data_IF_095685127965
#
_entry.id   IF_095685127965
#
_cell.length_a   1.000
_cell.length_b   1.000
_cell.length_c   1.000
_cell.angle_alpha   90.00
_cell.angle_beta   90.00
_cell.angle_gamma   90.00
#
_symmetry.space_group_name_H-M   'P 1'
#
loop_
_entity.id
_entity.type
_entity.pdbx_description
1 polymer ?
#
# COMPACT_ATOMS: atom_id res chain seq x y z
N UNK A 1 16.79 -17.69 19.93
CA UNK A 1 16.46 -16.35 20.32
C UNK A 1 15.05 -16.07 21.12
N UNK A 2 15.62 -14.74 21.93
CA UNK A 2 14.64 -15.34 23.16
C UNK A 2 13.61 -14.56 22.63
N UNK A 3 12.26 -15.22 23.45
CA UNK A 3 11.04 -14.91 23.33
C UNK A 3 10.58 -13.36 23.84
N UNK A 4 9.97 -12.34 22.62
CA UNK A 4 9.59 -11.10 22.63
C UNK A 4 9.56 -11.16 24.54
N UNK A 5 10.00 -10.00 24.84
CA UNK A 5 9.53 -9.37 26.14
C UNK A 5 8.45 -9.10 26.60
N UNK A 6 7.76 -9.06 27.89
CA UNK A 6 6.69 -8.28 27.84
C UNK A 6 6.74 -6.69 27.43
N UNK A 7 7.71 -5.73 27.72
CA UNK A 7 7.70 -4.45 26.87
C UNK A 7 7.37 -4.83 25.13
N UNK A 8 7.90 -5.88 25.29
CA UNK A 8 8.08 -5.72 23.25
C UNK A 8 6.56 -6.11 23.10
N UNK A 9 6.05 -7.40 23.77
CA UNK A 9 4.37 -7.42 23.55
C UNK A 9 3.23 -6.49 23.88
N UNK A 10 3.64 -5.35 24.85
CA UNK A 10 2.82 -4.22 24.95
C UNK A 10 2.59 -3.68 23.79
N UNK A 11 4.30 -3.14 23.20
CA UNK A 11 3.64 -2.47 22.21
C UNK A 11 3.34 -3.11 20.97
N UNK A 12 3.57 -4.10 20.66
CA UNK A 12 2.87 -4.80 19.48
C UNK A 12 1.41 -4.66 19.60
N UNK A 13 1.12 -4.74 20.85
CA UNK A 13 -0.47 -5.41 21.35
C UNK A 13 -0.92 -3.74 20.69
N UNK A 14 -0.23 -2.67 21.60
CA UNK A 14 -0.79 -1.27 21.11
C UNK A 14 -0.90 -1.00 19.63
N UNK A 15 -0.10 -1.54 18.58
CA UNK A 15 0.53 -1.11 17.36
C UNK A 15 -0.54 -2.08 16.73
N UNK A 16 -0.97 -3.09 16.92
CA UNK A 16 -2.51 -3.82 16.56
C UNK A 16 -4.07 -3.30 16.81
N UNK A 17 -4.30 -2.94 18.15
CA UNK A 17 -5.16 -1.70 18.52
C UNK A 17 -5.54 -0.19 17.74
N UNK A 18 -3.96 0.09 17.22
CA UNK A 18 -4.04 1.10 16.18
C UNK A 18 -4.73 0.98 15.26
N UNK A 19 -3.64 0.09 14.37
CA UNK A 19 -4.54 -0.39 13.16
C UNK A 19 -5.80 -0.53 12.99
N UNK A 20 -6.54 -1.63 14.09
CA UNK A 20 -8.07 -1.94 14.09
C UNK A 20 -8.38 -0.72 14.08
N UNK A 21 -8.47 0.37 15.55
CA UNK A 21 -8.91 1.69 15.57
C UNK A 21 -8.80 2.21 14.43
N UNK A 22 -7.56 2.42 13.52
CA UNK A 22 -8.48 3.03 12.26
C UNK A 22 -9.30 2.93 11.40
N UNK A 23 -9.28 1.34 10.97
CA UNK A 23 -10.44 0.65 10.00
C UNK A 23 -11.77 0.77 11.16
N UNK A 24 -11.76 0.80 11.97
CA UNK A 24 -13.28 0.94 12.62
C UNK A 24 -13.46 2.69 12.52
N UNK A 25 -12.09 3.66 12.33
CA UNK A 25 -12.82 5.03 12.40
C UNK A 25 -13.27 5.41 11.18
N UNK A 26 -13.11 4.62 10.12
CA UNK A 26 -13.45 4.92 8.84
C UNK A 26 -14.24 4.10 8.63
N UNK A 27 -14.75 3.04 8.80
CA UNK A 27 -15.92 2.27 9.45
C UNK A 27 -17.63 3.04 9.51
N UNK A 28 -16.86 4.00 10.82
CA UNK A 28 -18.26 4.69 11.16
C UNK A 28 -17.84 6.13 10.39
N UNK A 29 -17.08 6.89 9.74
CA UNK A 29 -16.61 7.67 9.09
C UNK A 29 -17.13 7.63 7.79
N UNK A 30 -17.42 6.82 6.83
CA UNK A 30 -17.59 6.35 5.33
C UNK A 30 -19.04 5.37 5.28
N UNK A 31 -19.49 5.30 6.39
CA UNK A 31 -20.73 4.29 6.71
C UNK A 31 -22.10 4.61 5.83
N UNK A 32 -22.15 6.07 5.35
CA UNK A 32 -23.17 6.61 4.40
C UNK A 32 -22.80 6.65 3.22
N UNK A 33 -21.44 6.07 2.67
CA UNK A 33 -20.82 6.50 1.63
C UNK A 33 -20.87 5.29 1.07
N UNK A 34 -21.91 5.24 -0.15
CA UNK A 34 -22.03 4.07 -0.86
C UNK A 34 -21.37 3.98 -2.31
N UNK A 35 -20.33 2.96 -3.19
CA UNK A 35 -20.49 2.65 -4.22
C UNK A 35 -19.13 2.36 -4.24
N UNK A 36 -18.80 1.52 -5.28
CA UNK A 36 -17.33 0.86 -5.76
C UNK A 36 -16.28 2.24 -5.49
N UNK A 37 -16.22 2.70 -6.07
CA UNK A 37 -15.37 4.29 -5.91
C UNK A 37 -15.03 4.86 -4.78
N UNK A 38 -15.68 4.53 -4.06
CA UNK A 38 -15.57 5.50 -2.57
C UNK A 38 -14.69 3.89 -1.71
N UNK A 39 -15.28 2.94 -2.34
CA UNK A 39 -14.54 1.70 -1.16
C UNK A 39 -13.36 1.12 -1.55
N UNK A 40 -13.22 1.30 -2.88
CA UNK A 40 -11.55 0.79 -3.85
C UNK A 40 -11.22 2.12 -4.27
N UNK A 41 -11.28 2.89 -3.99
CA UNK A 41 -10.81 4.12 -4.66
C UNK A 41 -10.56 5.62 -3.67
N UNK A 42 -11.06 5.57 -2.10
CA UNK A 42 -11.57 6.22 -1.52
C UNK A 42 -11.87 7.77 -1.93
N UNK A 43 -12.89 7.42 -3.16
CA UNK A 43 -13.77 8.75 -3.79
C UNK A 43 -12.80 9.74 -4.92
N UNK A 44 -11.68 9.54 -5.04
CA UNK A 44 -10.55 10.39 -5.34
C UNK A 44 -10.60 11.41 -4.29
N UNK A 45 -10.46 11.06 -3.25
CA UNK A 45 -10.13 12.27 -2.32
C UNK A 45 -8.53 12.29 -1.23
N UNK A 46 -8.34 11.80 -1.63
CA UNK A 46 -6.68 11.22 -0.92
C UNK A 46 -5.56 12.59 -0.92
N UNK A 47 -5.17 12.90 0.18
CA UNK A 47 -4.46 14.04 0.32
C UNK A 47 -2.81 13.63 -0.20
N UNK A 48 -2.04 14.54 -0.52
CA UNK A 48 -0.99 14.02 -1.04
C UNK A 48 0.34 13.43 0.10
N UNK A 49 0.02 13.75 1.29
CA UNK A 49 1.26 12.96 2.42
C UNK A 49 0.51 11.59 2.46
N UNK A 50 -0.82 11.23 2.79
CA UNK A 50 -1.40 9.88 3.22
C UNK A 50 -0.99 9.03 1.37
N UNK A 51 -1.44 10.16 0.40
CA UNK A 51 -1.28 8.87 -0.73
C UNK A 51 0.27 8.31 -1.44
N UNK A 52 1.10 9.35 -1.13
CA UNK A 52 2.48 9.01 -1.11
C UNK A 52 3.13 7.86 0.03
N UNK A 53 2.96 8.14 1.12
CA UNK A 53 3.49 7.05 1.95
C UNK A 53 2.81 6.18 2.11
N UNK A 54 1.48 5.66 1.82
CA UNK A 54 0.31 4.63 1.12
C UNK A 54 1.06 4.22 0.15
N UNK A 55 1.58 4.65 -0.84
CA UNK A 55 2.47 4.01 -2.03
C UNK A 55 3.73 3.47 -1.78
N UNK A 56 4.58 4.07 -1.14
CA UNK A 56 5.39 3.54 -0.49
C UNK A 56 5.37 2.41 0.52
N UNK A 57 4.66 2.84 1.63
CA UNK A 57 4.74 1.28 2.41
C UNK A 57 4.22 0.15 1.89
N UNK A 58 3.39 0.66 0.68
CA UNK A 58 2.57 -1.04 0.67
C UNK A 58 3.37 -1.65 -0.59
N UNK A 59 4.89 -1.11 -1.05
CA UNK A 59 5.80 -1.76 -1.80
C UNK A 59 6.87 -2.36 -1.16
N UNK A 60 7.57 -1.39 -0.09
CA UNK A 60 8.54 -1.89 0.42
C UNK A 60 8.31 -3.17 1.14
N UNK A 61 7.34 -3.28 1.51
CA UNK A 61 7.38 -4.71 2.54
C UNK A 61 8.24 -5.14 3.40
N UNK A 62 8.85 -6.06 4.22
CA UNK A 62 9.30 -6.57 5.39
C UNK A 62 10.92 -6.84 4.81
N UNK A 63 11.18 -6.67 3.38
CA UNK A 63 12.26 -7.25 2.45
C UNK A 63 13.33 -5.52 2.81
N UNK A 64 12.29 -4.29 2.66
CA UNK A 64 13.25 -3.07 3.65
C UNK A 64 14.22 -3.17 4.80
N UNK A 65 13.33 -3.75 5.44
CA UNK A 65 13.91 -3.79 7.08
C UNK A 65 15.07 -4.93 7.43
N UNK A 66 14.51 -6.06 6.52
CA UNK A 66 15.39 -7.34 6.48
C UNK A 66 16.17 -7.59 5.35
N UNK A 67 15.40 -7.86 4.40
CA UNK A 67 16.01 -8.50 3.37
C UNK A 67 17.32 -7.62 2.11
N UNK A 68 17.11 -6.20 2.43
CA UNK A 68 18.17 -5.20 1.90
C UNK A 68 19.45 -5.31 2.87
N UNK A 69 19.55 -4.33 4.02
CA UNK A 69 19.84 -4.94 5.58
C UNK A 69 21.01 -5.99 5.34
N UNK A 70 20.17 -7.23 5.25
CA UNK A 70 20.49 -8.45 5.34
C UNK A 70 21.85 -8.73 4.16
N UNK A 71 21.43 -8.36 3.20
CA UNK A 71 22.42 -8.45 1.63
C UNK A 71 23.67 -7.54 2.17
N UNK A 72 23.44 -6.77 2.48
CA UNK A 72 24.36 -5.71 2.74
C UNK A 72 25.20 -6.23 3.40
N UNK A 73 24.88 -6.11 4.38
CA UNK A 73 25.46 -6.88 5.41
C UNK A 73 26.35 -8.24 5.39
N UNK A 74 26.00 -9.45 4.44
CA UNK A 74 26.55 -10.44 4.03
C UNK A 74 27.45 -10.36 3.19
N UNK A 75 27.12 -9.36 1.75
CA UNK A 75 27.57 -8.60 0.67
C UNK A 75 28.50 -7.73 0.20
N UNK A 76 27.74 -6.87 1.27
CA UNK A 76 28.42 -5.76 1.50
C UNK A 76 27.53 -4.39 0.09
N UNK A 77 28.31 -3.57 -0.02
CA UNK A 77 27.35 -2.25 -0.83
C UNK A 77 27.35 -2.23 -2.02
N UNK A 78 28.20 -3.77 -2.35
CA UNK A 78 27.68 -3.95 -4.10
C UNK A 78 26.41 -4.30 -4.28
N UNK A 79 25.16 -4.63 -3.41
CA UNK A 79 23.81 -5.17 -3.60
C UNK A 79 23.01 -3.60 -3.42
N UNK A 80 23.77 -2.58 -3.21
CA UNK A 80 22.54 -1.38 -3.56
C UNK A 80 22.57 -0.98 -4.67
N UNK A 81 22.28 -1.77 -5.80
CA UNK A 81 22.35 -1.50 -7.51
C UNK A 81 20.50 -1.55 -7.05
N UNK A 82 19.73 -2.40 -6.35
CA UNK A 82 18.65 -2.53 -6.22
C UNK A 82 18.09 -1.53 -5.71
N UNK A 83 18.43 -1.21 -4.25
CA UNK A 83 18.26 -0.31 -4.08
C UNK A 83 18.05 1.24 -5.35
N UNK A 84 19.21 1.17 -6.12
CA UNK A 84 19.22 2.15 -7.04
C UNK A 84 17.94 2.58 -8.18
N UNK A 85 17.77 1.01 -8.40
CA UNK A 85 16.90 1.00 -9.43
C UNK A 85 15.70 1.07 -8.99
N UNK A 86 15.32 0.73 -7.74
CA UNK A 86 14.10 1.02 -7.03
C UNK A 86 13.52 2.51 -6.66
N UNK A 87 14.34 3.11 -6.39
CA UNK A 87 14.66 4.92 -6.44
C UNK A 87 14.54 5.16 -7.61
N UNK A 88 15.34 5.04 -8.91
CA UNK A 88 15.27 5.57 -9.94
C UNK A 88 13.41 4.78 -10.64
N UNK A 89 13.26 4.02 -10.60
CA UNK A 89 12.02 3.14 -10.89
C UNK A 89 10.91 4.48 -10.29
N UNK A 90 11.17 4.33 -9.10
CA UNK A 90 9.71 5.00 -7.94
C UNK A 90 9.77 6.76 -8.85
N UNK A 91 10.79 7.42 -8.86
CA UNK A 91 11.24 8.32 -8.91
C UNK A 91 10.09 8.66 -10.82
N UNK A 92 10.36 7.46 -11.39
CA UNK A 92 10.04 7.97 -12.62
C UNK A 92 8.89 7.53 -12.65
N UNK A 93 8.21 6.78 -11.79
CA UNK A 93 6.79 6.45 -11.80
C UNK A 93 5.71 7.49 -11.69
N UNK A 94 6.47 8.24 -10.17
CA UNK A 94 6.00 9.93 -9.91
C UNK A 94 5.65 10.78 -10.77
N UNK A 95 6.86 10.93 -11.56
CA UNK A 95 6.79 12.30 -12.79
C UNK A 95 6.26 11.56 -14.01
N UNK A 96 6.52 10.21 -14.44
CA UNK A 96 5.91 10.32 -15.92
C UNK A 96 4.46 9.29 -15.61
N UNK A 97 4.53 8.80 -15.11
CA UNK A 97 3.24 7.69 -14.95
C UNK A 97 2.03 8.18 -13.84
N UNK A 98 2.35 8.84 -12.84
CA UNK A 98 1.47 9.06 -12.02
C UNK A 98 0.15 10.66 -12.38
N UNK A 99 0.53 11.32 -12.71
CA UNK A 99 -0.14 12.74 -13.26
C UNK A 99 -0.98 12.36 -14.59
N UNK A 100 -0.18 11.05 -15.51
CA UNK A 100 -0.96 11.27 -16.66
C UNK A 100 -1.66 10.05 -16.10
N UNK A 101 -1.57 9.10 -15.33
CA UNK A 101 -2.45 7.86 -15.12
C UNK A 101 -3.92 8.55 -14.49
N UNK A 102 -3.47 9.23 -13.30
CA UNK A 102 -4.64 10.33 -12.51
C UNK A 102 -5.47 10.73 -13.89
N UNK A 103 -5.01 11.89 -14.69
CA UNK A 103 -5.93 12.79 -15.93
C UNK A 103 -6.28 11.67 -17.28
N UNK A 104 -5.64 11.15 -17.12
CA UNK A 104 -6.33 10.36 -18.65
C UNK A 104 -7.13 9.31 -17.81
N UNK A 105 -7.34 8.47 -16.30
CA UNK A 105 -8.50 7.56 -15.93
C UNK A 105 -9.99 8.39 -15.51
N UNK A 106 -9.61 9.98 -15.69
CA UNK A 106 -11.16 10.25 -15.33
C UNK A 106 -11.56 10.16 -16.72
N UNK A 107 -10.80 10.78 -17.30
CA UNK A 107 -11.20 11.00 -19.27
C UNK A 107 -11.61 9.66 -20.02
N UNK A 108 -10.89 8.68 -19.30
CA UNK A 108 -11.39 7.51 -19.62
C UNK A 108 -12.39 6.76 -18.98
N UNK A 109 -13.86 7.74 -18.75
CA UNK A 109 -14.77 7.06 -18.33
C UNK A 109 -14.77 6.73 -16.85
N UNK A 110 -14.02 7.64 -16.33
CA UNK A 110 -13.55 7.70 -14.47
C UNK A 110 -13.35 6.47 -14.06
N UNK A 111 -12.36 5.76 -15.15
CA UNK A 111 -12.31 4.24 -14.95
C UNK A 111 -11.38 4.29 -12.97
N UNK A 112 -11.83 3.48 -12.35
CA UNK A 112 -11.53 3.53 -10.88
C UNK A 112 -10.48 1.81 -10.62
N UNK A 113 -10.67 0.91 -11.85
CA UNK A 113 -8.95 -0.41 -11.90
C UNK A 113 -8.43 0.23 -13.11
N UNK A 114 -7.29 -0.37 -13.00
CA UNK A 114 -6.51 -0.67 -14.23
C UNK A 114 -7.19 -1.22 -15.67
N UNK A 115 -7.64 -2.08 -15.45
CA UNK A 115 -8.28 -2.94 -16.87
C UNK A 115 -9.41 -2.09 -16.77
N UNK A 116 -10.55 -1.28 -16.29
CA UNK A 116 -11.36 -0.62 -16.79
C UNK A 116 -10.28 0.34 -17.51
N UNK A 117 -9.51 1.17 -16.95
CA UNK A 117 -9.03 2.17 -17.59
C UNK A 117 -8.01 1.59 -19.22
N UNK A 118 -7.58 0.10 -19.18
CA UNK A 118 -6.89 -0.16 -20.46
C UNK A 118 -8.07 -0.51 -21.58
N UNK A 119 -9.52 -0.98 -20.89
CA UNK A 119 -10.75 -0.93 -21.92
C UNK A 119 -11.54 0.48 -22.40
N UNK A 120 -11.32 1.09 -21.41
CA UNK A 120 -11.83 3.05 -21.50
C UNK A 120 -11.05 3.26 -22.82
N UNK A 121 -9.62 3.08 -21.95
CA UNK A 121 -8.48 4.14 -23.29
C UNK A 121 -8.05 3.81 -24.59
N UNK A 122 -8.91 2.27 -25.01
CA UNK A 122 -8.41 1.80 -25.90
C UNK A 122 -10.05 1.91 -27.08
N UNK A 123 -10.71 2.85 -26.17
CA UNK A 123 -12.30 2.45 -26.71
C UNK A 123 -12.49 0.80 -27.20
N UNK A 124 -12.20 0.29 -26.23
CA UNK A 124 -12.60 -1.68 -26.63
C UNK A 124 -13.68 -2.18 -26.59
N UNK A 125 -14.69 -2.10 -27.90
CA UNK A 125 -16.08 -2.73 -27.80
C UNK A 125 -16.19 -4.41 -27.06
N UNK A 126 -15.29 -4.87 -26.57
CA UNK A 126 -15.34 -6.09 -26.13
C UNK A 126 -14.94 -6.11 -24.97
N UNK A 127 -15.10 -6.34 -24.50
CA UNK A 127 -14.77 -6.59 -22.21
C UNK A 127 -13.95 -7.38 -22.67
N UNK A 128 -12.93 -8.05 -23.60
CA UNK A 128 -11.98 -9.36 -23.88
C UNK A 128 -10.98 -9.14 -22.71
N UNK A 129 -10.50 -7.29 -22.71
CA UNK A 129 -9.27 -7.06 -22.38
C UNK A 129 -9.50 -6.55 -21.23
N UNK A 130 -10.52 -6.24 -20.84
CA UNK A 130 -10.65 -5.85 -19.14
C UNK A 130 -10.60 -6.90 -18.15
N UNK A 131 -11.62 -8.11 -18.76
CA UNK A 131 -11.33 -9.40 -18.31
C UNK A 131 -10.16 -10.11 -18.04
N UNK A 132 -9.42 -10.23 -19.77
CA UNK A 132 -8.08 -11.07 -19.76
C UNK A 132 -7.21 -10.10 -18.37
N UNK A 133 -7.12 -8.92 -18.33
CA UNK A 133 -6.18 -8.28 -17.27
C UNK A 133 -6.84 -8.37 -15.84
N UNK A 134 -7.97 -7.93 -15.64
CA UNK A 134 -8.24 -8.48 -14.61
C UNK A 134 -8.04 -10.20 -13.97
N UNK A 135 -8.24 -11.04 -14.94
CA UNK A 135 -7.81 -12.39 -14.59
C UNK A 135 -6.39 -12.50 -14.09
N UNK A 136 -5.52 -12.41 -14.93
CA UNK A 136 -4.12 -12.28 -14.38
C UNK A 136 -4.21 -11.04 -13.48
N UNK A 137 -4.68 -10.10 -13.04
CA UNK A 137 -4.10 -9.94 -11.82
C UNK A 137 -4.68 -10.62 -10.51
N UNK A 138 -6.06 -10.65 -10.93
CA UNK A 138 -6.49 -11.72 -9.30
C UNK A 138 -5.58 -12.70 -9.39
N UNK A 139 -4.98 -13.56 -10.62
CA UNK A 139 -4.49 -14.79 -10.32
C UNK A 139 -3.26 -14.41 -9.81
N UNK A 140 -2.11 -13.13 -10.06
CA UNK A 140 -0.80 -12.94 -9.94
C UNK A 140 -0.88 -12.25 -8.12
N UNK A 141 -1.97 -11.70 -7.96
CA UNK A 141 -2.04 -10.78 -6.62
C UNK A 141 -2.61 -11.71 -5.27
N UNK A 142 -3.49 -13.39 -5.85
CA UNK A 142 -3.70 -14.02 -4.98
C UNK A 142 -2.72 -14.71 -4.31
N UNK A 143 -1.60 -14.99 -5.34
CA UNK A 143 -0.15 -15.92 -5.02
C UNK A 143 0.65 -14.70 -4.65
N UNK A 144 0.84 -13.14 -5.15
CA UNK A 144 1.79 -12.38 -4.17
C UNK A 144 1.40 -12.40 -2.73
N UNK A 145 -0.45 -11.84 -2.44
CA UNK A 145 -1.35 -11.57 -0.83
C UNK A 145 -0.36 -13.03 0.04
N UNK A 146 -0.72 -14.23 -0.91
CA UNK A 146 -0.44 -15.36 0.27
C UNK A 146 0.78 -15.14 0.46
N UNK A 147 2.26 -14.70 -0.38
CA UNK A 147 3.25 -14.65 0.19
C UNK A 147 3.82 -14.35 0.92
N UNK A 148 2.80 -13.00 0.66
CA UNK A 148 2.81 -11.64 2.12
C UNK A 148 2.67 -12.24 3.23
N UNK A 149 1.53 -12.80 3.26
CA UNK A 149 1.22 -13.58 4.45
C UNK A 149 1.98 -14.55 5.15
N UNK A 150 2.42 -15.13 4.23
CA UNK A 150 3.17 -16.26 4.81
C UNK A 150 4.53 -15.83 5.45
N UNK A 151 4.95 -14.23 4.52
CA UNK A 151 6.19 -13.64 5.00
C UNK A 151 5.82 -13.26 6.71
N UNK A 152 4.37 -12.39 6.62
CA UNK A 152 4.08 -12.09 7.86
C UNK A 152 4.04 -13.12 8.97
N UNK A 153 3.39 -14.21 9.11
CA UNK A 153 4.32 -15.71 9.60
C UNK A 153 5.46 -15.69 10.22
N UNK A 154 5.84 -15.83 9.35
CA UNK A 154 7.27 -15.80 9.35
C UNK A 154 8.13 -14.92 10.31
N UNK A 155 7.84 -13.76 9.65
CA UNK A 155 8.38 -12.41 10.77
C UNK A 155 8.01 -12.26 12.33
N UNK A 156 6.79 -12.28 12.57
CA UNK A 156 6.28 -12.70 13.93
C UNK A 156 6.84 -13.82 14.40
N UNK A 157 7.04 -15.04 14.13
CA UNK A 157 7.13 -15.93 14.89
C UNK A 157 9.15 -15.61 15.28
N UNK A 158 10.14 -15.00 13.78
CA UNK A 158 10.90 -14.75 14.46
C UNK A 158 11.22 -13.49 16.00
N UNK A 159 10.50 -12.30 15.71
CA UNK A 159 10.02 -11.50 16.64
C UNK A 159 9.17 -12.10 18.13
N UNK A 160 8.33 -12.37 17.94
CA UNK A 160 7.98 -13.09 19.08
C UNK A 160 8.06 -14.48 19.72
N UNK A 161 8.78 -15.40 19.04
CA UNK A 161 8.55 -16.76 19.08
C UNK A 161 7.45 -17.35 19.03
N UNK A 162 6.10 -17.26 18.71
CA UNK A 162 4.89 -17.95 18.48
C UNK A 162 5.43 -18.35 17.17
N UNK A 163 4.57 -19.59 16.98
CA UNK A 163 4.57 -20.56 16.34
C UNK A 163 4.44 -20.06 14.05
N UNK A 164 4.70 -19.98 13.12
CA UNK A 164 4.45 -19.04 12.46
C UNK A 164 3.20 -19.73 11.71
N UNK A 165 2.67 -20.37 11.90
CA UNK A 165 1.07 -20.60 11.41
C UNK A 165 0.04 -19.41 12.57
N UNK A 166 0.38 -20.09 13.35
CA UNK A 166 -0.53 -19.52 14.38
C UNK A 166 -0.46 -17.73 13.99
N UNK A 167 1.00 -17.32 14.00
CA UNK A 167 1.03 -15.99 13.28
C UNK A 167 0.44 -15.47 12.44
N UNK A 168 0.16 -16.54 11.42
CA UNK A 168 -0.34 -16.15 10.33
C UNK A 168 -1.35 -16.09 10.11
N UNK A 169 -2.22 -16.56 10.59
CA UNK A 169 -3.62 -16.42 10.97
C UNK A 169 -4.03 -15.35 11.71
N UNK A 170 -3.68 -15.01 12.63
CA UNK A 170 -3.58 -13.52 13.63
C UNK A 170 -3.59 -12.21 12.46
N UNK A 171 -2.21 -12.47 11.62
CA UNK A 171 -1.80 -11.36 10.92
C UNK A 171 -2.80 -10.86 9.73
N UNK A 172 -3.48 -12.33 9.32
CA UNK A 172 -4.21 -12.28 8.40
C UNK A 172 -5.71 -12.34 8.65
N UNK A 173 -6.00 -12.31 10.60
CA UNK A 173 -7.39 -11.69 10.75
C UNK A 173 -7.57 -10.35 10.81
N UNK A 174 -6.45 -9.82 11.56
CA UNK A 174 -6.25 -8.16 11.63
C UNK A 174 -6.58 -7.18 10.21
N UNK A 175 -5.70 -7.90 9.11
CA UNK A 175 -5.66 -7.55 7.92
C UNK A 175 -7.06 -7.58 7.50
N UNK A 176 -8.09 -8.49 7.58
CA UNK A 176 -9.14 -8.68 6.91
C UNK A 176 -9.90 -7.80 7.39
N UNK A 177 -10.24 -7.62 8.87
CA UNK A 177 -11.02 -7.03 9.57
C UNK A 177 -10.74 -5.22 9.22
N UNK A 178 -9.66 -4.96 9.35
CA UNK A 178 -9.63 -3.51 9.14
C UNK A 178 -10.11 -3.36 7.65
N UNK A 179 -9.31 -4.18 7.18
CA UNK A 179 -9.78 -4.36 5.43
C UNK A 179 -11.11 -3.77 4.87
N UNK A 180 -11.82 -4.68 5.85
CA UNK A 180 -12.87 -5.40 5.21
C UNK A 180 -13.93 -4.04 6.16
N UNK A 181 -13.75 -3.49 6.97
CA UNK A 181 -14.39 -2.44 7.86
C UNK A 181 -14.08 -0.74 7.33
N UNK A 182 -12.98 -0.74 6.69
CA UNK A 182 -12.56 0.75 6.25
C UNK A 182 -12.25 0.67 4.84
N UNK A 183 -12.01 -0.25 4.09
CA UNK A 183 -11.71 -0.18 2.41
C UNK A 183 -10.35 0.34 2.17
N UNK A 184 -10.43 0.87 1.03
CA UNK A 184 -9.28 1.92 0.86
C UNK A 184 -9.04 3.00 1.51
N UNK A 185 -9.73 3.83 2.04
CA UNK A 185 -9.15 4.83 3.07
C UNK A 185 -8.50 4.41 4.40
N UNK A 186 -9.22 3.28 4.89
CA UNK A 186 -8.45 3.22 6.02
C UNK A 186 -7.21 2.17 5.59
N UNK A 187 -7.10 1.52 4.85
CA UNK A 187 -5.55 0.91 3.86
C UNK A 187 -4.54 1.92 3.81
N UNK A 188 -5.30 3.18 3.49
CA UNK A 188 -4.24 4.15 3.15
C UNK A 188 -3.86 5.02 4.20
N UNK A 189 -4.55 4.85 5.25
CA UNK A 189 -3.90 5.77 6.62
C UNK A 189 -3.57 5.11 7.77
N UNK A 190 -3.76 3.63 7.30
CA UNK A 190 -2.87 2.23 8.09
C UNK A 190 -1.59 2.62 7.50
N UNK A 191 -1.54 2.12 5.99
CA UNK A 191 0.12 2.50 5.44
C UNK A 191 0.52 3.66 5.50
N UNK A 192 0.09 5.19 5.78
CA UNK A 192 0.83 6.06 5.87
C UNK A 192 1.13 6.42 7.42
N UNK A 193 0.37 5.86 8.55
CA UNK A 193 1.40 5.23 9.91
C UNK A 193 2.50 4.69 9.89
N UNK A 194 2.67 2.69 9.35
CA UNK A 194 3.25 2.46 8.89
C UNK A 194 4.47 2.67 8.40
N UNK A 195 4.16 3.44 7.19
CA UNK A 195 5.29 3.94 6.35
C UNK A 195 6.32 5.21 7.52
N UNK A 196 5.39 6.12 8.32
CA UNK A 196 6.32 7.10 8.92
C UNK A 196 6.69 5.60 10.46
N UNK A 197 6.46 4.51 10.96
CA UNK A 197 7.23 3.89 11.51
C UNK A 197 8.21 3.21 10.67
N UNK A 198 7.86 2.59 9.73
CA UNK A 198 9.38 2.21 9.16
C UNK A 198 10.53 2.98 8.98
N UNK A 199 10.19 4.45 8.32
CA UNK A 199 11.35 5.42 8.36
C UNK A 199 11.92 5.03 9.78
N UNK A 200 11.11 6.24 10.64
CA UNK A 200 11.65 6.23 12.30
C UNK A 200 12.35 5.23 12.55
N UNK A 201 11.98 3.70 12.49
CA UNK A 201 13.20 2.74 12.67
C UNK A 201 14.31 2.65 11.92
N UNK A 202 13.81 2.75 10.97
CA UNK A 202 15.17 2.75 9.92
C UNK A 202 16.38 3.67 10.27
N UNK A 203 15.97 5.13 10.15
CA UNK A 203 16.60 5.78 11.08
C UNK A 203 17.39 6.23 12.67
N UNK A 204 16.56 5.74 13.19
CA UNK A 204 16.86 5.95 14.87
C UNK A 204 17.80 4.54 14.90
N UNK A 205 17.55 3.76 14.12
CA UNK A 205 18.49 2.14 14.93
C UNK A 205 20.07 2.17 14.54
N UNK A 206 20.28 2.90 12.93
CA UNK A 206 22.07 3.06 12.78
C UNK A 206 22.12 4.82 13.42
N UNK A 207 21.82 5.54 13.65
CA UNK A 207 21.91 6.93 13.99
C UNK A 207 22.26 6.50 15.38
N UNK A 208 21.58 5.52 16.28
CA UNK A 208 21.61 5.40 17.62
C UNK A 208 22.85 4.20 18.22
N UNK A 209 22.98 3.40 17.03
CA UNK A 209 24.51 2.56 16.59
C UNK A 209 25.83 3.34 16.54
N UNK A 210 25.71 4.37 15.51
CA UNK A 210 26.81 5.26 15.71
C UNK A 210 27.52 6.24 17.01
N UNK A 211 25.92 6.20 17.69
CA UNK A 211 26.90 7.27 19.02
C UNK A 211 27.25 6.16 20.27
N UNK A 212 26.50 4.87 20.32
CA UNK A 212 27.41 3.82 20.54
C UNK A 212 28.62 3.34 20.76
N UNK A 213 28.98 3.76 19.08
CA UNK A 213 30.32 3.32 18.62
C UNK A 213 31.32 4.11 18.62
N UNK A 214 30.68 5.50 18.59
CA UNK A 214 31.63 6.35 19.61
C UNK A 214 32.29 6.50 21.13
N UNK A 215 31.39 5.58 21.88
CA UNK A 215 31.39 5.80 23.60
C UNK A 215 32.65 4.72 23.22
N UNK A 216 33.36 5.32 24.65
CA UNK A 216 34.85 4.62 24.99
C UNK A 216 34.72 3.27 25.52
N UNK A 217 33.21 2.87 25.92
CA UNK A 217 33.08 1.45 26.44
C UNK A 217 32.72 0.34 25.14
N UNK A 218 32.94 1.23 24.11
CA UNK A 218 32.58 0.14 22.78
C UNK A 218 33.45 -0.85 22.07
N UNK A 219 33.74 -1.95 22.41
CA UNK A 219 34.49 -3.02 21.80
C UNK A 219 34.05 -3.11 20.51
N UNK A 220 34.58 -3.03 19.49
CA UNK A 220 34.41 -3.38 18.11
C UNK A 220 34.74 -4.93 18.04
N UNK A 221 33.54 -5.53 17.23
CA UNK A 221 34.16 -7.31 17.23
C UNK A 221 34.83 -7.67 16.19
N UNK A 222 36.21 -8.17 16.51
CA UNK A 222 36.95 -8.71 15.68
C UNK A 222 35.82 -9.49 14.48
N UNK A 223 36.15 -9.11 13.35
CA UNK A 223 35.06 -9.99 12.33
C UNK A 223 36.41 -9.59 10.37
N UNK A 224 36.63 -10.51 10.38
CA UNK A 224 36.98 -10.81 8.46
C UNK A 224 35.97 -10.06 8.17
N UNK A 225 36.31 -9.14 7.35
CA UNK A 225 35.34 -7.86 6.24
C UNK A 225 36.01 -8.73 4.98
N UNK A 226 34.62 -9.48 4.23
CA UNK A 226 34.78 -9.38 2.90
C UNK A 226 35.84 -8.82 1.91
N UNK A 227 36.47 -9.52 1.36
CA UNK A 227 37.05 -9.04 -0.28
C UNK A 227 36.33 -8.12 -0.99
N UNK A 228 36.36 -6.71 -1.13
CA UNK A 228 35.86 -6.30 -1.94
C UNK A 228 34.33 -5.95 -1.33
N UNK A 229 33.80 -5.57 0.22
CA UNK A 229 32.92 -5.50 0.49
C UNK A 229 32.52 -3.93 0.51
N UNK A 230 33.35 -2.97 0.20
CA UNK A 230 33.11 -1.30 -0.08
C UNK A 230 32.92 -1.23 -1.07
N UNK A 231 33.27 -2.19 -2.31
CA UNK A 231 33.30 -1.88 -3.47
C UNK A 231 32.00 -1.67 -3.98
N UNK A 232 31.77 -0.86 -4.98
CA UNK A 232 30.18 -0.52 -5.36
C UNK A 232 30.01 -1.57 -6.77
N UNK A 233 31.18 -1.87 -7.59
CA UNK A 233 31.05 -2.95 -8.09
C UNK A 233 31.39 -4.45 -7.47
N UNK A 234 30.23 -5.20 -7.40
CA UNK A 234 30.31 -6.17 -6.61
C UNK A 234 31.02 -7.39 -6.73
N UNK A 235 31.82 -7.32 -8.29
CA UNK A 235 33.15 -8.31 -8.55
C UNK A 235 34.54 -7.92 -8.36
N UNK A 236 34.95 -7.28 -7.80
CA UNK A 236 36.13 -6.31 -7.40
C UNK A 236 36.44 -5.29 -8.77
N UNK A 237 36.09 -5.13 -9.95
CA UNK A 237 36.34 -4.85 -10.92
C UNK A 237 34.96 -4.63 -11.81
N UNK A 238 35.63 -3.95 -13.08
CA UNK A 238 34.69 -4.01 -14.27
C UNK A 238 34.77 -5.15 -15.12
N UNK A 239 33.42 -6.18 -14.65
CA UNK A 239 33.78 -7.43 -15.43
C UNK A 239 32.26 -7.47 -15.28
N UNK A 240 32.21 -9.14 -16.31
CA UNK A 240 30.55 -9.55 -17.04
C UNK A 240 29.35 -9.73 -15.48
N UNK A 241 30.15 -10.25 -14.84
CA UNK A 241 29.39 -10.62 -13.21
C UNK A 241 28.90 -9.31 -13.04
N UNK A 242 30.18 -8.62 -12.21
CA UNK A 242 29.26 -6.67 -12.24
C UNK A 242 28.57 -6.25 -12.98
N UNK A 243 28.68 -6.14 -13.61
CA UNK A 243 27.45 -5.35 -15.01
C UNK A 243 26.18 -6.42 -14.84
N UNK A 244 25.99 -7.64 -14.72
CA UNK A 244 25.03 -8.11 -14.82
C UNK A 244 24.43 -7.98 -13.37
N UNK A 245 25.28 -8.19 -12.41
CA UNK A 245 24.63 -7.83 -11.08
C UNK A 245 23.97 -6.27 -10.97
N UNK A 246 24.63 -5.33 -11.45
CA UNK A 246 24.19 -3.72 -11.71
C UNK A 246 23.05 -3.79 -12.77
N UNK A 247 23.22 -4.48 -13.89
CA UNK A 247 21.96 -4.44 -14.94
C UNK A 247 20.73 -5.06 -13.88
N UNK A 248 20.92 -6.25 -13.49
CA UNK A 248 19.78 -6.97 -12.60
C UNK A 248 19.18 -6.20 -11.69
N UNK A 249 20.07 -5.79 -10.57
CA UNK A 249 19.64 -4.79 -9.46
C UNK A 249 18.47 -3.64 -10.28
N UNK A 250 19.12 -3.08 -11.30
CA UNK A 250 18.50 -1.82 -11.77
C UNK A 250 17.14 -2.11 -12.31
N UNK A 251 16.86 -3.13 -12.76
CA UNK A 251 15.71 -4.05 -13.80
C UNK A 251 14.79 -3.93 -12.26
N UNK A 252 14.55 -3.92 -11.35
CA UNK A 252 13.94 -4.13 -10.54
C UNK A 252 12.94 -2.76 -10.20
N UNK A 253 13.10 -1.73 -10.91
CA UNK A 253 12.46 -0.40 -10.52
C UNK A 253 11.92 -0.68 -12.23
N UNK A 254 12.19 -1.49 -12.89
CA UNK A 254 10.96 -1.36 -13.87
C UNK A 254 9.36 -1.77 -13.05
N UNK A 255 9.43 -2.55 -12.42
CA UNK A 255 8.22 -3.02 -11.87
C UNK A 255 7.26 -2.05 -11.15
N UNK A 256 7.79 -1.04 -11.21
CA UNK A 256 6.90 0.61 -10.40
C UNK A 256 5.57 0.94 -11.98
N UNK A 257 6.08 0.83 -12.73
CA UNK A 257 5.08 1.18 -14.32
C UNK A 257 4.30 0.33 -13.79
N UNK A 258 3.89 -0.46 -13.46
CA UNK A 258 2.63 -1.96 -13.89
C UNK A 258 2.37 -1.88 -12.44
N UNK A 259 2.16 -2.16 -11.19
CA UNK A 259 2.23 -2.67 -10.04
C UNK A 259 0.67 -2.12 -9.54
N UNK A 260 -0.55 -2.28 -10.02
CA UNK A 260 -1.98 -1.89 -9.69
C UNK A 260 -2.06 -1.44 -8.22
N UNK A 261 -1.36 -2.01 -7.03
CA UNK A 261 -2.03 -1.51 -6.09
C UNK A 261 -0.93 -0.82 -5.38
N UNK A 262 0.07 0.45 -6.32
CA UNK A 262 0.16 1.73 -6.43
C UNK A 262 0.16 2.00 -7.11
N UNK A 263 -0.52 1.74 -8.63
CA UNK A 263 -1.29 2.51 -9.21
C UNK A 263 -2.46 3.40 -8.83
N UNK A 264 -3.23 2.51 -8.21
CA UNK A 264 -4.06 2.42 -7.46
C UNK A 264 -4.35 4.13 -6.64
N UNK A 265 -3.50 4.42 -5.61
CA UNK A 265 -2.83 5.57 -4.95
C UNK A 265 -2.69 6.61 -6.16
N UNK A 266 -1.81 6.54 -7.24
CA UNK A 266 -2.06 7.66 -7.70
C UNK A 266 -3.17 7.72 -8.40
N UNK A 267 -4.52 6.93 -8.44
CA UNK A 267 -5.25 7.50 -9.25
C UNK A 267 -6.56 8.49 -7.85
N UNK A 268 -6.19 7.96 -7.03
CA UNK A 268 -6.52 7.77 -5.51
C UNK A 268 -6.42 10.19 -4.73
N UNK A 269 -5.58 10.20 -6.03
CA UNK A 269 -4.89 11.33 -5.03
C UNK A 269 -6.48 12.65 -5.63
N UNK A 270 -6.22 13.55 -4.71
CA UNK A 270 -7.53 14.31 -5.28
C UNK A 270 -7.34 15.65 -5.63
N UNK A 271 -6.11 16.08 -6.04
CA UNK A 271 -6.01 17.66 -6.93
C UNK A 271 -4.88 17.46 -7.45
N UNK A 272 -4.38 18.58 -8.91
CA UNK A 272 -2.74 18.59 -9.45
C UNK A 272 -2.25 19.02 -8.01
N UNK A 273 -2.79 19.67 -7.48
CA UNK A 273 -1.80 20.41 -6.68
C UNK A 273 -1.23 19.12 -5.04
N UNK A 274 -2.29 18.38 -5.23
CA UNK A 274 -1.52 17.25 -4.18
C UNK A 274 -0.87 16.22 -4.45
N UNK A 275 -1.13 15.78 -6.58
CA UNK A 275 -0.08 15.18 -7.06
C UNK A 275 1.27 15.63 -7.06
N UNK A 276 1.70 17.14 -6.83
CA UNK A 276 2.84 17.67 -7.25
C UNK A 276 3.63 17.41 -5.65
N UNK A 277 2.84 17.68 -4.39
CA UNK A 277 3.04 16.86 -3.11
C UNK A 277 3.87 16.06 -2.86
N UNK A 278 2.78 14.89 -3.51
CA UNK A 278 2.56 13.73 -3.39
C UNK A 278 4.10 13.17 -3.92
N UNK A 279 4.59 13.69 -5.40
CA UNK A 279 5.54 13.18 -6.14
C UNK A 279 6.88 13.74 -5.19
N UNK A 280 6.70 14.80 -4.16
CA UNK A 280 8.58 15.69 -3.17
C UNK A 280 8.33 14.41 -2.56
N UNK A 281 7.44 14.30 -1.77
CA UNK A 281 7.22 13.02 -0.49
C UNK A 281 7.17 12.09 -1.07
N UNK A 282 6.70 11.50 -1.97
CA UNK A 282 7.24 9.88 -2.37
C UNK A 282 8.65 9.59 -2.72
N UNK A 283 8.99 10.40 -3.65
CA UNK A 283 10.28 10.27 -4.19
C UNK A 283 11.57 10.50 -3.05
N UNK A 284 11.35 11.98 -1.83
CA UNK A 284 11.73 12.17 -0.84
C UNK A 284 12.16 10.65 0.38
N UNK A 285 10.83 10.03 0.54
CA UNK A 285 10.75 8.77 1.43
C UNK A 285 11.54 7.89 0.66
N UNK A 286 11.22 7.30 -0.77
CA UNK A 286 12.02 6.47 -1.04
C UNK A 286 13.34 6.39 -0.87
N UNK A 287 14.45 7.69 -1.15
CA UNK A 287 15.25 7.67 -1.02
C UNK A 287 15.76 7.46 0.17
N UNK A 288 15.35 8.04 1.17
CA UNK A 288 15.39 8.21 3.11
C UNK A 288 15.23 6.50 3.23
N UNK A 289 14.02 6.00 3.10
CA UNK A 289 14.01 4.84 3.07
C UNK A 289 15.37 4.00 2.86
N UNK A 290 15.28 3.69 1.41
CA UNK A 290 16.64 2.51 1.00
C UNK A 290 17.38 2.89 1.37
N UNK A 291 18.05 4.29 1.57
CA UNK A 291 19.31 4.82 1.72
C UNK A 291 19.73 4.34 3.37
N UNK A 292 18.62 4.61 4.05
CA UNK A 292 18.87 3.81 5.48
C UNK A 292 18.77 2.65 5.84
N UNK A 293 17.90 1.86 5.60
CA UNK A 293 18.37 0.52 5.03
C UNK A 293 19.65 -0.04 4.61
N UNK A 294 20.00 0.40 3.98
CA UNK A 294 21.57 -0.39 3.31
C UNK A 294 22.20 -0.25 4.21
N UNK A 295 22.04 1.80 4.86
CA UNK A 295 22.82 2.05 5.91
C UNK A 295 22.78 1.48 7.38
N UNK A 296 22.07 0.61 7.52
CA UNK A 296 21.58 -0.60 8.92
C UNK A 296 22.37 -1.82 8.71
N UNK A 297 22.28 -1.86 7.32
CA UNK A 297 23.09 -3.43 6.78
C UNK A 297 24.90 -3.04 7.11
N UNK A 298 25.23 -2.22 6.67
CA UNK A 298 26.87 -1.51 6.75
C UNK A 298 27.09 -1.31 8.33
N UNK A 299 26.13 -0.32 9.40
CA UNK A 299 26.84 -0.28 10.25
C UNK A 299 26.44 -1.23 11.23
N UNK A 300 25.67 -2.43 10.99
CA UNK A 300 25.01 -3.95 11.45
C UNK A 300 26.09 -4.60 11.83
N UNK A 301 26.89 -4.64 10.62
CA UNK A 301 28.02 -5.33 10.71
C UNK A 301 29.13 -5.16 11.35
N UNK A 302 29.33 -3.89 11.52
CA UNK A 302 30.53 -3.40 12.32
C UNK A 302 29.57 -3.06 14.06
N UNK A 303 28.67 -2.93 14.08
CA UNK A 303 28.11 -2.97 15.64
C UNK A 303 27.66 -4.29 15.89
N UNK A 304 27.51 -5.42 15.29
CA UNK A 304 27.24 -6.72 15.95
C UNK A 304 28.23 -8.10 15.94
N UNK A 305 29.29 -7.85 14.86
CA UNK A 305 30.30 -8.93 14.53
C UNK A 305 29.21 -10.39 13.37
N UNK A 306 30.07 -11.21 13.45
CA UNK A 306 29.21 -12.06 13.17
C UNK A 306 27.95 -12.45 14.00
N UNK A 307 26.60 -13.11 13.01
CA UNK A 307 25.54 -13.30 13.39
C UNK A 307 24.55 -14.79 12.38
N UNK A 308 23.95 -15.42 13.08
CA UNK A 308 23.66 -16.42 12.18
C UNK A 308 23.11 -15.99 11.35
N UNK A 309 21.84 -15.25 11.39
CA UNK A 309 21.03 -15.12 10.14
C UNK A 309 21.20 -13.48 10.18
N UNK A 310 21.94 -13.34 8.92
CA UNK A 310 21.88 -11.55 7.87
C UNK A 310 20.37 -11.04 8.02
N UNK A 311 19.59 -11.74 7.92
CA UNK A 311 18.19 -11.31 7.17
C UNK A 311 17.87 -10.50 9.05
N UNK A 312 18.23 -10.70 9.88
CA UNK A 312 18.15 -10.09 11.26
C UNK A 312 19.06 -9.76 11.99
N UNK A 313 19.44 -8.74 11.42
CA UNK A 313 20.68 -7.62 11.51
C UNK A 313 19.37 -6.69 12.00
N UNK A 314 18.51 -6.06 11.70
CA UNK A 314 17.91 -5.03 12.05
C UNK A 314 17.00 -5.26 13.89
N UNK A 315 16.44 -6.70 13.56
CA UNK A 315 16.05 -7.22 14.65
C UNK A 315 17.35 -7.23 15.83
N UNK A 316 18.98 -7.48 15.54
CA UNK A 316 19.64 -7.89 16.45
C UNK A 316 19.99 -6.27 17.18
N UNK A 317 20.23 -5.53 15.98
CA UNK A 317 20.65 -3.95 16.66
C UNK A 317 19.34 -2.93 17.26
N UNK A 318 18.21 -3.33 16.60
CA UNK A 318 17.10 -2.74 17.81
C UNK A 318 16.97 -3.19 18.72
N UNK A 319 17.58 -4.70 19.22
CA UNK A 319 17.11 -5.01 20.57
C UNK A 319 18.35 -5.15 21.51
N UNK A 320 19.59 -4.81 21.34
CA UNK A 320 20.97 -4.25 21.73
C UNK A 320 21.35 -2.82 22.03
N UNK A 321 20.02 -2.14 21.04
CA UNK A 321 20.52 -0.57 21.64
C UNK A 321 18.49 -0.04 22.09
N UNK A 322 17.98 -0.18 22.28
CA UNK A 322 16.80 -0.12 22.96
C UNK A 322 16.13 -0.70 24.32
N UNK A 323 15.45 0.11 24.77
CA UNK A 323 14.52 -0.99 26.08
C UNK A 323 13.74 -1.39 25.01
N UNK A 324 12.95 -2.57 25.92
CA UNK A 324 12.27 -3.48 25.80
C UNK A 324 10.85 -2.86 25.13
N UNK A 325 10.32 -1.48 25.54
CA UNK A 325 9.16 -1.19 24.93
C UNK A 325 9.45 -0.32 23.55
N UNK A 326 10.44 0.16 23.82
CA UNK A 326 10.89 1.04 22.30
C UNK A 326 11.43 0.10 21.33
N UNK A 327 11.74 -1.05 21.64
CA UNK A 327 12.56 -2.23 20.96
C UNK A 327 10.82 -2.81 20.02
N UNK A 328 10.33 -2.78 20.54
CA UNK A 328 8.84 -3.93 20.60
C UNK A 328 8.01 -2.58 19.17
N UNK A 329 8.09 -1.35 19.94
CA UNK A 329 7.37 -0.19 18.62
C UNK A 329 8.45 -0.38 17.07
N UNK A 330 9.62 -0.29 17.73
CA UNK A 330 10.57 -0.33 16.19
C UNK A 330 10.43 -1.81 15.69
N UNK A 331 10.02 -2.96 16.35
CA UNK A 331 10.13 -3.76 15.67
C UNK A 331 8.84 -4.72 15.07
N UNK A 332 7.64 -3.72 15.35
CA UNK A 332 6.57 -3.57 15.06
C UNK A 332 6.36 -3.36 13.74
N UNK A 333 7.74 -2.20 13.35
CA UNK A 333 7.93 -1.91 11.92
C UNK A 333 7.74 -2.85 10.78
N UNK A 334 8.36 -3.86 11.52
CA UNK A 334 8.24 -5.16 10.25
C UNK A 334 7.38 -5.94 9.75
N UNK A 335 6.44 -6.14 11.08
CA UNK A 335 5.06 -6.24 10.96
C UNK A 335 4.30 -5.51 9.86
N UNK A 336 4.31 -4.13 10.33
CA UNK A 336 3.83 -2.91 9.56
C UNK A 336 4.30 -3.20 8.13
N UNK A 337 5.56 -3.25 7.76
CA UNK A 337 5.77 -3.57 6.17
C UNK A 337 5.27 -4.68 5.64
N UNK A 338 5.28 -5.56 6.34
CA UNK A 338 4.35 -6.81 5.74
C UNK A 338 2.96 -7.11 5.73
N UNK A 339 2.24 -6.64 6.44
CA UNK A 339 0.80 -5.83 6.32
C UNK A 339 0.45 -5.06 5.91
N UNK A 340 0.94 -3.98 5.05
CA UNK A 340 0.77 -2.66 4.11
C UNK A 340 1.20 -3.69 2.86
N UNK A 341 1.48 -4.29 2.68
CA UNK A 341 1.72 -4.82 1.12
C UNK A 341 1.22 -5.98 1.09
N UNK A 342 0.34 -6.79 1.93
CA UNK A 342 -0.57 -7.96 2.35
C UNK A 342 -2.23 -7.12 1.87
N UNK A 343 -2.32 -6.19 2.84
CA UNK A 343 -3.54 -5.45 2.44
C UNK A 343 -4.11 -4.62 1.53
N UNK A 344 -2.67 -4.24 0.85
CA UNK A 344 -2.84 -3.59 -0.63
C UNK A 344 -2.75 -4.38 -1.42
N UNK A 345 -2.37 -5.64 -1.86
CA UNK A 345 -2.72 -6.63 -2.77
C UNK A 345 -4.11 -7.33 -2.91
N UNK A 346 -4.53 -7.17 -1.12
CA UNK A 346 -5.51 -8.19 -1.29
C UNK A 346 -7.26 -7.32 -1.59
N UNK A 347 -6.84 -5.82 -1.34
CA UNK A 347 -7.86 -4.80 -1.89
C UNK A 347 -8.04 -4.92 -3.15
N UNK A 348 -6.65 -4.57 -3.87
CA UNK A 348 -6.23 -4.60 -5.68
C UNK A 348 -7.01 -5.70 -6.12
N UNK A 349 -6.52 -7.12 -5.37
CA UNK A 349 -7.03 -8.15 -6.36
C UNK A 349 -8.65 -8.00 -6.16
N UNK A 350 -8.96 -8.11 -4.24
CA UNK A 350 -10.88 -7.91 -4.25
C UNK A 350 -11.62 -6.82 -5.55
N UNK A 351 -10.41 -5.62 -5.70
CA UNK A 351 -11.60 -4.47 -6.63
C UNK A 351 -11.04 -5.19 -7.70
N UNK A 352 -10.70 -6.05 -8.07
CA UNK A 352 -10.13 -5.85 -9.65
C UNK A 352 -11.50 -7.56 -10.00
N UNK A 353 -11.66 -8.62 -8.86
CA UNK A 353 -12.39 -9.29 -9.49
C UNK A 353 -13.75 -8.42 -9.16
N UNK A 354 -14.05 -7.95 -8.33
CA UNK A 354 -15.31 -7.33 -8.12
C UNK A 354 -16.08 -6.60 -8.76
N UNK A 355 -15.20 -5.54 -9.66
CA UNK A 355 -15.47 -4.33 -10.68
C UNK A 355 -14.98 -5.04 -12.45
N UNK A 356 -13.99 -5.78 -12.30
CA UNK A 356 -13.69 -6.00 -13.50
C UNK A 356 -14.03 -7.87 -14.41
N UNK A 357 -14.59 -8.27 -13.17
CA UNK A 357 -15.10 -10.03 -13.53
C UNK A 357 -16.60 -9.82 -13.13
N UNK A 358 -16.73 -10.00 -11.97
CA UNK A 358 -18.18 -10.13 -11.39
C UNK A 358 -18.91 -9.11 -11.76
N UNK A 359 -19.11 -7.76 -12.51
CA UNK A 359 -19.74 -7.12 -12.48
C UNK A 359 -20.39 -6.92 -13.75
N UNK A 360 -19.38 -7.17 -14.45
CA UNK A 360 -19.08 -7.41 -16.15
C UNK A 360 -19.90 -8.58 -16.86
N UNK A 361 -19.49 -9.53 -15.98
CA UNK A 361 -19.88 -11.12 -16.54
C UNK A 361 -21.10 -11.75 -15.56
N UNK A 362 -21.36 -11.10 -14.27
CA UNK A 362 -21.82 -12.33 -13.51
C UNK A 362 -23.47 -10.98 -13.09
N UNK A 363 -23.31 -9.97 -13.04
CA UNK A 363 -23.74 -9.02 -12.90
C UNK A 363 -24.22 -8.05 -13.78
N UNK A 364 -25.04 -8.56 -14.79
CA UNK A 364 -25.01 -7.64 -15.96
C UNK A 364 -26.46 -6.19 -15.35
N UNK A 365 -25.55 -5.01 -15.71
CA UNK A 365 -26.60 -4.01 -15.72
C UNK A 365 -27.62 -4.08 -16.68
N UNK A 366 -28.82 -4.75 -16.06
CA UNK A 366 -29.80 -4.64 -17.35
C UNK A 366 -30.59 -3.43 -17.26
N UNK A 367 -30.64 -2.91 -18.69
CA UNK A 367 -30.57 -1.63 -19.34
C UNK A 367 -31.82 -1.60 -18.72
N UNK A 368 -32.67 -0.53 -18.32
CA UNK A 368 -33.92 -0.20 -17.98
C UNK A 368 -34.38 1.28 -18.45
N UNK A 369 -35.70 1.16 -18.99
CA UNK A 369 -36.15 2.48 -19.37
C UNK A 369 -36.16 3.13 -17.85
N UNK A 370 -35.61 4.47 -17.84
CA UNK A 370 -35.93 5.67 -16.79
C UNK A 370 -36.43 6.59 -17.53
N UNK A 371 -38.05 6.73 -17.30
CA UNK A 371 -39.03 7.65 -17.37
C UNK A 371 -38.39 9.13 -16.49
N UNK A 372 -38.09 10.00 -17.34
CA UNK A 372 -37.71 11.83 -16.39
C UNK A 372 -39.17 11.99 -15.89
N UNK A 373 -39.78 11.54 -14.87
CA UNK A 373 -41.28 11.66 -14.44
C UNK A 373 -41.03 13.47 -13.81
N UNK A 374 -40.00 13.49 -13.05
CA UNK A 374 -39.93 15.17 -12.88
C UNK A 374 -39.76 16.25 -13.41
N UNK A 375 -38.98 15.56 -14.85
CA UNK A 375 -39.46 16.83 -16.42
C UNK A 375 -40.74 16.99 -16.58
N UNK A 376 -41.94 15.89 -16.25
CA UNK A 376 -42.94 16.18 -17.08
C UNK A 376 -44.19 15.90 -16.05
N UNK A 377 -43.61 16.37 -14.60
CA UNK A 377 -44.54 16.10 -13.25
C UNK A 377 -45.70 17.42 -13.25
N UNK A 378 -45.25 18.32 -13.82
CA UNK A 378 -45.57 19.61 -13.88
C UNK A 378 -46.98 19.75 -14.66
N UNK A 379 -46.32 19.43 -16.35
CA UNK A 379 -47.49 18.84 -16.94
C UNK A 379 -48.81 17.93 -16.56
N UNK A 380 -48.30 16.64 -16.80
CA UNK A 380 -48.84 15.78 -15.82
C UNK A 380 -50.04 16.18 -14.71
N UNK A 381 -49.84 17.25 -14.39
CA UNK A 381 -50.54 17.48 -13.15
C UNK A 381 -51.70 17.98 -13.54
N UNK A 382 -51.23 19.24 -14.61
CA UNK A 382 -52.04 20.24 -15.73
C UNK A 382 -52.94 19.27 -16.56
N UNK A 383 -52.24 18.51 -17.41
CA UNK A 383 -53.08 17.81 -18.14
C UNK A 383 -54.59 16.61 -17.89
N UNK A 384 -54.18 16.34 -16.17
CA UNK A 384 -55.54 16.10 -15.50
C UNK A 384 -56.71 16.73 -15.55
N UNK A 385 -56.72 17.93 -15.74
CA UNK A 385 -57.78 18.40 -15.94
C UNK A 385 -58.91 18.02 -17.13
N UNK A 386 -58.02 17.49 -18.04
CA UNK A 386 -58.76 17.74 -19.65
C UNK A 386 -59.17 16.42 -19.50
N UNK A 387 -58.69 15.11 -18.54
CA UNK A 387 -59.22 13.69 -18.93
C UNK A 387 -60.48 13.52 -18.07
N UNK A 388 -61.40 12.52 -18.95
CA UNK A 388 -62.42 12.24 -18.19
C UNK A 388 -62.79 11.28 -17.02
N UNK A 389 -61.65 11.43 -15.77
CA UNK A 389 -61.43 10.80 -15.01
C UNK A 389 -62.81 11.35 -14.13
N UNK A 390 -62.82 10.38 -13.08
CA UNK A 390 -63.67 10.64 -11.85
C UNK A 390 -63.05 11.59 -10.55
N UNK A 391 -63.29 12.62 -9.76
CA UNK A 391 -62.56 13.44 -9.56
C UNK A 391 -61.49 12.68 -8.28
N UNK A 392 -62.00 11.84 -7.62
CA UNK A 392 -61.43 10.84 -6.41
C UNK A 392 -60.26 10.56 -7.23
N UNK A 393 -60.03 10.16 -8.81
CA UNK A 393 -58.99 9.86 -9.40
C UNK A 393 -58.05 10.56 -9.62
N UNK A 394 -58.71 12.16 -10.05
CA UNK A 394 -57.89 13.22 -10.36
C UNK A 394 -57.00 13.48 -8.92
N UNK A 395 -57.72 13.49 -7.55
CA UNK A 395 -56.74 14.40 -7.08
C UNK A 395 -55.97 13.44 -6.31
N UNK A 396 -56.17 11.76 -6.52
CA UNK A 396 -55.23 10.67 -5.80
C UNK A 396 -54.46 11.22 -6.76
N UNK A 397 -54.29 10.94 -8.17
CA UNK A 397 -53.04 11.43 -8.91
C UNK A 397 -52.38 12.42 -8.63
N UNK A 398 -52.88 14.01 -8.73
CA UNK A 398 -52.58 15.05 -7.91
C UNK A 398 -51.31 15.06 -6.73
N UNK A 399 -52.29 14.58 -5.54
CA UNK A 399 -51.17 14.21 -4.31
C UNK A 399 -50.22 13.35 -5.05
N UNK A 400 -50.11 12.33 -5.75
CA UNK A 400 -49.17 11.58 -5.79
C UNK A 400 -48.29 12.29 -6.55
N UNK A 401 -48.19 12.97 -7.45
CA UNK A 401 -46.82 13.26 -8.22
C UNK A 401 -46.68 14.68 -7.47
N UNK A 402 -47.68 15.68 -6.49
CA UNK A 402 -47.40 16.49 -5.63
C UNK A 402 -46.50 17.64 -6.56
N UNK A 403 -46.97 18.46 -6.51
CA UNK A 403 -46.62 20.19 -6.61
C UNK A 403 -46.02 20.57 -5.32
N UNK A 404 -44.82 20.80 -4.77
CA UNK A 404 -44.14 21.49 -3.26
C UNK A 404 -43.35 22.78 -4.17
N UNK A 405 -43.78 24.02 -3.65
CA UNK A 405 -43.20 25.16 -3.62
C UNK A 405 -42.10 25.06 -2.28
N UNK A 406 -40.58 24.72 -2.47
CA UNK A 406 -39.86 24.73 -1.36
C UNK A 406 -39.23 25.90 -1.23
N UNK A 407 -39.21 26.85 0.32
CA UNK A 407 -37.97 28.09 0.12
C UNK A 407 -36.70 26.99 0.27
N UNK A 408 -36.03 27.93 -0.58
CA UNK A 408 -34.28 27.76 -0.66
C UNK A 408 -34.19 28.69 1.02
N UNK A 409 -33.68 27.92 2.02
CA UNK A 409 -33.19 28.61 2.91
C UNK A 409 -31.52 28.74 3.24
#
# INVERSE_FOLDING_TARGET
MGTASSGEWIAILLYFALVIGVGVYFFFRDRNVEGEKEYFLGGRSMGGWVAALSAGASDMSAWVLMGLPGSIYLYGIGKVWIAVGLVIGTICAWVFVAPRLRRYSIRANDSITIPQFLTNRFQSKNKGLQIISAIVFVVVYCIYSASSISACGTLFNTVTGMSAKTAMIIATAIILVYVFLGGFNAVCWTDFFQGMLMLAALMLTPILALFVMKGADFVAPVMAVPENYYNVLSGGGFNWKSMSDIISGLGWGLGYFGMPHILVRYLSIKSEHEMRKSQIIGCSWIVLILAMSAVVGLIGRQFLGEIDNENLVFVHMVRRLFPAFISGVLLSAILAAAMSTADSQLLASSSAFASDIYKPVIRKDKRQWMLRITKYADRLIDDLDDLDYIERVKTQQRNWIGRSHGAEI
#
